data_IF_563745124507
#
_entry.id   IF_563745124507
#
_cell.length_a   1.000
_cell.length_b   1.000
_cell.length_c   1.000
_cell.angle_alpha   90.00
_cell.angle_beta   90.00
_cell.angle_gamma   90.00
#
_symmetry.space_group_name_H-M   'P 1'
#
loop_
_entity.id
_entity.type
_entity.pdbx_description
1 polymer ?
#
# COMPACT_ATOMS: atom_id res chain seq x y z
N UNK A 1 -12.69 13.46 -5.43
CA UNK A 1 -13.27 13.19 -4.66
C UNK A 1 -13.40 11.32 -4.23
N UNK A 2 -13.74 11.15 -3.12
CA UNK A 2 -13.50 9.63 -2.49
C UNK A 2 -14.69 8.79 -3.31
N UNK A 3 -14.59 7.74 -2.37
CA UNK A 3 -15.41 6.64 -2.84
C UNK A 3 -16.63 7.05 -2.20
N UNK A 4 -18.06 7.11 -2.88
CA UNK A 4 -19.20 6.98 -2.56
C UNK A 4 -19.79 6.32 -1.25
N UNK A 5 -19.04 5.55 -1.04
CA UNK A 5 -19.61 4.59 0.03
C UNK A 5 -19.16 5.19 1.51
N UNK A 6 -17.61 6.05 1.37
CA UNK A 6 -17.46 6.88 2.36
C UNK A 6 -18.47 7.74 3.14
N UNK A 7 -18.91 8.64 1.66
CA UNK A 7 -20.25 9.54 2.65
C UNK A 7 -21.62 9.28 2.91
N UNK A 8 -22.27 7.87 2.25
CA UNK A 8 -23.42 7.58 2.32
C UNK A 8 -23.54 6.69 3.46
N UNK A 9 -22.06 6.18 3.52
CA UNK A 9 -22.24 4.89 4.58
C UNK A 9 -23.18 3.51 4.37
N UNK A 10 -23.20 3.34 2.98
CA UNK A 10 -24.27 2.29 2.24
C UNK A 10 -23.50 1.31 2.56
N UNK A 11 -23.69 0.03 2.96
CA UNK A 11 -22.73 -1.25 3.39
C UNK A 11 -22.47 -2.20 1.72
N UNK A 12 -23.53 -1.81 1.02
CA UNK A 12 -23.91 -2.55 -0.23
C UNK A 12 -22.92 -1.88 -1.18
N UNK A 13 -22.51 -0.82 -1.30
CA UNK A 13 -21.66 -0.04 -1.48
C UNK A 13 -20.45 0.63 -1.25
N UNK A 14 -19.39 0.26 -2.07
CA UNK A 14 -17.89 -0.11 -1.31
C UNK A 14 -17.79 -0.43 -0.45
N UNK A 15 -18.32 -1.36 0.33
CA UNK A 15 -18.34 -1.88 1.73
C UNK A 15 -18.39 -1.06 2.65
N UNK A 16 -19.48 0.14 2.30
CA UNK A 16 -19.36 1.89 3.12
C UNK A 16 -18.25 2.19 3.30
N UNK A 17 -17.44 2.55 4.32
CA UNK A 17 -16.52 3.64 4.44
C UNK A 17 -15.08 3.10 3.53
N UNK A 18 -15.07 2.01 3.13
CA UNK A 18 -14.00 1.05 3.00
C UNK A 18 -13.51 1.83 1.83
N UNK A 19 -11.92 2.07 1.66
CA UNK A 19 -11.42 2.62 0.08
C UNK A 19 -11.44 1.60 -0.76
N UNK A 20 -11.73 1.80 -2.28
CA UNK A 20 -11.22 1.27 -3.33
C UNK A 20 -10.29 2.04 -3.87
N UNK A 21 -9.73 1.25 -5.15
CA UNK A 21 -8.65 2.08 -5.71
C UNK A 21 -9.25 3.15 -6.48
N UNK A 22 -10.26 3.15 -7.04
CA UNK A 22 -11.01 4.48 -7.39
C UNK A 22 -10.65 5.78 -6.38
N UNK A 23 -11.32 5.62 -5.09
CA UNK A 23 -10.89 6.50 -3.81
C UNK A 23 -9.47 7.34 -4.22
N UNK A 24 -8.16 6.10 -4.35
CA UNK A 24 -6.82 7.11 -4.25
C UNK A 24 -6.90 8.32 -5.38
N UNK A 25 -5.81 9.31 -4.50
CA UNK A 25 -5.74 10.35 -5.49
C UNK A 25 -5.02 10.10 -6.90
N UNK A 26 -3.82 8.78 -6.72
CA UNK A 26 -2.56 8.41 -7.72
C UNK A 26 -3.92 8.25 -9.21
N UNK A 27 -5.46 7.10 -8.61
CA UNK A 27 -6.19 6.67 -9.74
C UNK A 27 -6.94 8.23 -10.41
N UNK A 28 -7.03 8.87 -9.74
CA UNK A 28 -8.08 10.33 -10.40
C UNK A 28 -6.71 10.99 -10.98
N UNK A 29 -5.22 10.76 -11.28
CA UNK A 29 -4.23 11.24 -12.37
C UNK A 29 -4.58 10.40 -13.15
N UNK A 30 -4.01 9.39 -13.07
CA UNK A 30 -4.14 7.95 -13.87
C UNK A 30 -5.05 7.92 -14.79
N UNK A 31 -6.12 8.09 -14.29
CA UNK A 31 -7.66 7.80 -15.37
C UNK A 31 -7.74 9.46 -16.09
N UNK A 32 -7.59 10.94 -15.54
CA UNK A 32 -7.61 11.69 -16.44
C UNK A 32 -6.73 11.97 -17.21
N UNK A 33 -5.34 11.25 -17.19
CA UNK A 33 -4.45 11.08 -18.40
C UNK A 33 -5.11 9.97 -19.22
N UNK A 34 -5.89 8.86 -19.03
CA UNK A 34 -6.55 7.80 -20.10
C UNK A 34 -7.76 9.01 -20.62
N UNK A 35 -8.25 9.68 -20.15
CA UNK A 35 -8.85 10.36 -20.82
C UNK A 35 -8.84 11.90 -21.56
N UNK A 36 -7.52 11.95 -21.77
CA UNK A 36 -6.74 13.02 -22.51
C UNK A 36 -6.70 14.32 -21.82
N UNK A 37 -6.80 14.35 -20.39
CA UNK A 37 -6.86 15.70 -19.66
C UNK A 37 -5.47 16.23 -20.08
N UNK A 38 -5.64 17.06 -19.90
CA UNK A 38 -3.67 18.18 -19.61
C UNK A 38 -3.51 18.58 -18.68
N UNK A 39 -4.03 18.77 -17.50
CA UNK A 39 -4.37 19.08 -15.90
C UNK A 39 -4.82 18.34 -14.99
N UNK A 40 -4.72 18.04 -14.32
CA UNK A 40 -6.02 17.66 -13.04
C UNK A 40 -5.33 18.80 -11.48
N UNK A 41 -6.65 18.43 -11.05
CA UNK A 41 -6.53 19.67 -9.75
C UNK A 41 -7.33 18.84 -8.65
N UNK A 42 -6.85 18.13 -7.59
CA UNK A 42 -7.45 17.55 -6.97
C UNK A 42 -7.99 18.32 -5.77
N UNK A 43 -9.16 18.31 -5.23
CA UNK A 43 -9.82 18.84 -4.27
C UNK A 43 -9.98 18.30 -2.95
N UNK A 44 -8.54 18.39 -1.93
CA UNK A 44 -8.86 18.51 -1.02
C UNK A 44 -9.69 18.31 0.55
N UNK A 45 -9.97 17.38 0.83
CA UNK A 45 -10.85 17.32 1.79
C UNK A 45 -10.62 16.32 2.87
N UNK A 46 -10.55 17.00 4.21
CA UNK A 46 -9.40 16.15 5.11
C UNK A 46 -10.25 14.41 5.37
N UNK A 47 -11.84 14.48 6.03
CA UNK A 47 -11.79 13.11 6.30
C UNK A 47 -11.61 12.55 5.22
N UNK A 48 -12.40 12.43 3.96
CA UNK A 48 -12.22 11.10 3.02
C UNK A 48 -10.86 11.05 3.00
N UNK A 49 -9.78 12.29 3.06
CA UNK A 49 -8.62 11.79 3.00
C UNK A 49 -7.97 11.04 4.01
N UNK A 50 -8.09 11.24 5.61
CA UNK A 50 -7.59 10.84 6.78
C UNK A 50 -6.59 11.72 7.36
N UNK A 51 -5.79 12.94 6.66
CA UNK A 51 -4.95 13.61 6.50
C UNK A 51 -5.35 15.15 6.61
N UNK A 52 -5.08 16.16 7.35
CA UNK A 52 -4.97 17.49 6.98
C UNK A 52 -4.41 18.69 6.08
N UNK A 53 -4.50 19.27 5.43
CA UNK A 53 -4.18 20.14 4.10
C UNK A 53 -2.50 20.07 4.66
N UNK A 54 -2.48 19.81 5.27
CA UNK A 54 -0.56 20.15 6.25
C UNK A 54 0.23 19.33 5.47
N UNK A 55 -0.14 18.29 5.38
CA UNK A 55 0.18 16.62 5.25
C UNK A 55 0.53 16.23 3.53
N UNK A 56 -0.32 17.23 2.80
CA UNK A 56 -0.12 17.38 0.95
C UNK A 56 0.83 18.53 1.06
N UNK A 57 1.01 19.93 1.81
CA UNK A 57 1.96 20.45 1.37
C UNK A 57 3.24 20.38 2.26
N UNK A 58 3.29 20.00 3.10
CA UNK A 58 4.65 18.52 3.37
C UNK A 58 5.37 17.58 2.25
N UNK A 59 4.48 16.93 2.25
CA UNK A 59 4.54 15.88 1.10
C UNK A 59 5.03 16.17 -0.44
N UNK A 60 4.16 17.68 -0.63
CA UNK A 60 4.47 17.67 -2.15
C UNK A 60 4.95 19.00 -2.58
N UNK A 61 5.24 19.80 -1.38
CA UNK A 61 6.18 20.88 -1.82
C UNK A 61 8.04 20.03 -2.15
N UNK A 62 8.47 20.87 -3.04
CA UNK A 62 9.85 20.66 -3.22
C UNK A 62 10.68 19.53 -4.08
N UNK A 63 11.47 18.98 -3.73
CA UNK A 63 11.66 17.55 -4.51
C UNK A 63 10.71 15.96 -4.63
N UNK A 64 10.24 16.05 -5.81
CA UNK A 64 9.14 14.90 -6.13
C UNK A 64 10.10 14.40 -6.77
N UNK A 65 9.86 12.30 -6.21
CA UNK A 65 10.77 11.34 -7.12
C UNK A 65 9.79 10.53 -8.22
N UNK A 66 10.11 9.71 -9.01
CA UNK A 66 10.06 9.66 -9.78
C UNK A 66 10.82 8.09 -10.82
N UNK A 67 10.04 7.26 -11.21
CA UNK A 67 10.67 6.28 -12.46
C UNK A 67 11.18 6.88 -13.58
N UNK A 68 12.52 6.73 -14.28
CA UNK A 68 12.81 6.61 -15.49
C UNK A 68 12.12 6.42 -16.38
N UNK A 69 11.40 6.41 -17.14
CA UNK A 69 10.38 5.65 -17.98
C UNK A 69 11.09 6.14 -19.24
N UNK A 70 10.66 5.40 -20.59
CA UNK A 70 11.66 5.72 -22.27
C UNK A 70 10.42 6.82 -22.57
N UNK A 71 9.28 6.81 -22.10
CA UNK A 71 8.65 7.66 -22.62
C UNK A 71 8.33 9.35 -22.00
N UNK A 72 9.71 9.58 -20.87
CA UNK A 72 9.53 10.60 -19.96
C UNK A 72 8.54 11.14 -19.32
N UNK A 73 7.27 9.91 -19.40
CA UNK A 73 6.23 10.32 -18.89
C UNK A 73 5.26 10.95 -19.42
N UNK A 74 5.60 11.08 -20.92
CA UNK A 74 4.09 12.00 -22.18
C UNK A 74 2.57 11.09 -21.94
N UNK A 75 2.94 9.94 -20.77
CA UNK A 75 1.24 9.39 -21.09
C UNK A 75 0.66 9.60 -19.52
N UNK A 76 1.61 10.89 -19.17
CA UNK A 76 0.66 11.66 -17.61
C UNK A 76 0.08 12.88 -18.34
N UNK A 77 -0.73 13.56 -16.91
CA UNK A 77 -1.36 14.76 -17.29
C UNK A 77 0.14 15.69 -17.36
N UNK A 78 0.38 16.95 -17.64
CA UNK A 78 1.22 17.92 -17.95
C UNK A 78 1.28 18.21 -16.47
N UNK A 79 0.41 18.44 -15.62
CA UNK A 79 0.13 19.22 -14.55
C UNK A 79 -0.78 18.13 -13.62
N UNK A 80 0.25 18.10 -12.31
CA UNK A 80 -0.95 17.74 -11.25
C UNK A 80 -0.69 18.09 -9.91
N UNK A 81 -1.82 18.30 -9.06
CA UNK A 81 -1.67 19.50 -7.75
C UNK A 81 -3.37 19.28 -7.59
N UNK A 82 -3.14 19.96 -5.96
CA UNK A 82 -3.93 20.12 -5.14
C UNK A 82 -4.42 21.22 -5.03
N UNK A 83 -6.02 21.31 -4.67
CA UNK A 83 -6.71 22.48 -3.93
C UNK A 83 -6.93 22.70 -2.74
N UNK A 84 -7.26 23.55 -2.11
CA UNK A 84 -8.09 23.31 -0.54
C UNK A 84 -9.32 23.84 -0.90
N UNK A 85 -10.50 23.04 -0.31
CA UNK A 85 -12.18 23.51 -0.55
C UNK A 85 -12.38 24.55 -1.08
N UNK A 86 -11.71 25.82 -0.08
CA UNK A 86 -11.63 26.99 -0.47
C UNK A 86 -11.61 27.55 -1.71
N UNK A 87 -10.50 26.98 -2.08
CA UNK A 87 -10.08 27.55 -3.60
C UNK A 87 -10.87 27.24 -4.82
N UNK A 88 -11.62 25.61 -4.20
CA UNK A 88 -12.54 24.97 -5.16
C UNK A 88 -13.88 25.90 -5.13
N UNK A 89 -14.48 26.19 -3.88
CA UNK A 89 -15.50 27.05 -4.27
C UNK A 89 -15.60 27.95 -5.06
N UNK A 90 -14.73 29.07 -4.51
CA UNK A 90 -14.13 30.07 -5.28
C UNK A 90 -14.08 30.18 -6.90
N UNK A 91 -13.40 28.86 -7.46
CA UNK A 91 -12.78 28.38 -9.10
C UNK A 91 -14.25 27.87 -8.89
N UNK A 92 -15.33 26.91 -8.71
CA UNK A 92 -17.13 26.71 -9.19
C UNK A 92 -17.98 28.03 -8.81
N UNK A 93 -17.55 28.87 -7.95
CA UNK A 93 -18.33 30.40 -8.06
C UNK A 93 -18.01 31.02 -8.86
N UNK A 94 -16.79 31.19 -9.59
CA UNK A 94 -16.68 32.27 -11.07
C UNK A 94 -16.82 31.25 -12.30
N UNK A 95 -17.15 29.99 -12.24
CA UNK A 95 -18.18 29.14 -12.80
C UNK A 95 -19.92 29.15 -13.06
N UNK A 96 -20.40 30.30 -12.23
CA UNK A 96 -21.63 29.75 -11.24
C UNK A 96 -21.81 28.57 -11.30
N UNK A 97 -21.07 27.76 -10.58
CA UNK A 97 -21.49 26.73 -10.69
C UNK A 97 -21.13 26.07 -8.67
N UNK A 98 -22.26 25.46 -7.94
CA UNK A 98 -22.59 24.63 -6.67
C UNK A 98 -21.86 23.73 -6.48
N UNK A 99 -20.17 24.04 -6.08
CA UNK A 99 -19.48 22.92 -5.76
C UNK A 99 -20.42 22.03 -4.35
N UNK A 100 -21.21 22.27 -3.37
CA UNK A 100 -21.62 21.33 -2.76
C UNK A 100 -22.60 20.23 -3.50
N UNK A 101 -23.52 21.04 -4.37
CA UNK A 101 -24.39 20.64 -4.70
C UNK A 101 -23.72 19.33 -6.13
N UNK A 102 -22.56 19.76 -6.75
CA UNK A 102 -22.25 18.55 -7.71
C UNK A 102 -21.37 17.02 -6.84
N UNK A 103 -20.81 17.77 -5.70
CA UNK A 103 -20.72 16.66 -4.26
C UNK A 103 -21.46 16.20 -4.43
N UNK A 104 -22.81 15.93 -3.98
CA UNK A 104 -24.00 15.10 -3.61
C UNK A 104 -24.39 14.85 -4.72
N UNK A 105 -24.21 15.25 -6.00
CA UNK A 105 -24.84 14.76 -7.44
C UNK A 105 -23.72 13.42 -7.47
N UNK A 106 -22.73 13.94 -7.20
CA UNK A 106 -21.26 12.49 -7.69
C UNK A 106 -21.44 11.45 -7.10
N UNK A 107 -22.04 11.45 -6.14
CA UNK A 107 -22.47 10.28 -5.50
C UNK A 107 -23.33 9.14 -6.17
N UNK A 108 -24.32 9.37 -7.05
CA UNK A 108 -25.04 9.10 -7.65
C UNK A 108 -24.39 8.27 -9.33
N UNK A 109 -24.89 6.90 -9.56
CA UNK A 109 -24.19 6.37 -10.71
C UNK A 109 -24.66 6.89 -11.99
N UNK A 110 -25.28 7.87 -12.22
CA UNK A 110 -25.70 8.68 -12.74
C UNK A 110 -25.09 9.71 -13.26
N UNK A 111 -24.29 10.05 -12.39
CA UNK A 111 -23.84 11.38 -12.22
C UNK A 111 -22.61 11.79 -13.73
N UNK A 112 -22.95 12.76 -14.48
CA UNK A 112 -22.25 13.37 -15.33
C UNK A 112 -21.51 14.62 -15.20
N UNK A 113 -20.05 14.58 -15.67
CA UNK A 113 -18.84 15.78 -15.35
C UNK A 113 -19.35 17.08 -16.11
N UNK A 114 -19.80 18.00 -15.31
CA UNK A 114 -19.73 19.56 -15.88
C UNK A 114 -18.47 20.03 -16.18
N UNK A 115 -19.11 20.84 -17.50
CA UNK A 115 -18.04 21.92 -18.16
C UNK A 115 -17.90 23.17 -17.37
N UNK A 116 -16.89 23.96 -16.70
CA UNK A 116 -16.47 25.34 -15.89
C UNK A 116 -16.20 25.73 -17.41
N UNK A 117 -17.41 26.14 -18.33
CA UNK A 117 -17.40 26.98 -18.96
C UNK A 117 -16.49 29.13 -19.22
N UNK A 118 -16.15 29.48 -19.92
CA UNK A 118 -14.96 30.49 -19.29
C UNK A 118 -14.37 30.93 -18.34
N UNK A 119 -13.86 29.41 -17.90
CA UNK A 119 -12.88 29.27 -16.94
C UNK A 119 -11.52 28.86 -17.78
N UNK A 120 -10.07 29.36 -17.43
CA UNK A 120 -9.04 28.63 -18.43
C UNK A 120 -7.98 28.87 -16.99
N UNK A 121 -7.50 28.14 -17.65
CA UNK A 121 -5.80 27.55 -16.42
C UNK A 121 -4.67 27.94 -17.36
N UNK A 122 -3.59 28.80 -17.21
CA UNK A 122 -2.15 29.28 -17.70
C UNK A 122 -1.89 28.86 -16.01
N UNK A 123 -0.67 27.97 -16.77
CA UNK A 123 0.51 27.93 -15.65
C UNK A 123 1.68 27.70 -16.46
N UNK A 124 2.85 27.91 -15.54
CA UNK A 124 4.08 27.97 -16.32
C UNK A 124 5.21 27.24 -15.14
N UNK A 125 6.12 25.72 -14.91
CA UNK A 125 6.65 25.27 -14.03
C UNK A 125 8.30 25.48 -14.73
N UNK A 126 8.93 25.50 -14.00
CA UNK A 126 10.64 25.07 -14.32
C UNK A 126 11.22 24.36 -13.46
N UNK A 127 11.07 23.20 -13.95
CA UNK A 127 11.48 21.89 -13.11
C UNK A 127 12.87 22.10 -13.80
N UNK A 128 13.86 21.61 -12.79
CA UNK A 128 15.43 20.95 -12.61
C UNK A 128 15.30 19.18 -12.54
N UNK A 129 15.60 18.52 -13.45
CA UNK A 129 15.51 17.07 -13.55
C UNK A 129 17.14 16.37 -13.10
N UNK A 130 16.68 16.07 -12.03
CA UNK A 130 17.91 15.34 -11.89
C UNK A 130 17.77 13.39 -11.77
N UNK A 131 18.80 12.99 -11.61
CA UNK A 131 18.59 11.31 -11.99
C UNK A 131 19.69 10.57 -10.78
N UNK A 132 18.85 9.62 -10.37
CA UNK A 132 19.68 8.93 -9.31
C UNK A 132 19.73 7.26 -9.20
N UNK A 133 20.30 6.51 -8.61
CA UNK A 133 20.54 5.07 -8.60
C UNK A 133 20.04 4.24 -7.95
N UNK A 134 19.02 3.65 -7.88
CA UNK A 134 18.95 2.78 -6.34
C UNK A 134 18.12 1.27 -7.27
N UNK A 135 18.36 0.48 -6.17
CA UNK A 135 18.33 -0.94 -6.65
C UNK A 135 17.37 -1.86 -5.63
N UNK A 136 16.74 -2.53 -6.70
CA UNK A 136 15.94 -4.27 -6.10
C UNK A 136 16.83 -5.30 -5.67
N UNK A 137 16.48 -5.81 -4.70
CA UNK A 137 17.34 -6.86 -4.72
C UNK A 137 16.55 -8.33 -4.74
N UNK A 138 16.62 -8.89 -5.35
CA UNK A 138 15.85 -9.96 -5.97
C UNK A 138 16.61 -11.41 -6.03
N UNK A 139 16.27 -12.23 -5.03
CA UNK A 139 16.79 -13.51 -4.82
C UNK A 139 15.66 -14.72 -5.33
N UNK A 140 16.10 -16.13 -6.01
CA UNK A 140 15.70 -17.03 -6.25
C UNK A 140 15.98 -18.44 -5.73
N UNK A 141 14.95 -18.73 -4.97
CA UNK A 141 15.21 -20.26 -4.57
C UNK A 141 14.70 -21.32 -5.45
N UNK A 142 15.22 -22.04 -6.55
CA UNK A 142 14.56 -22.58 -7.46
C UNK A 142 13.49 -24.32 -7.01
N UNK A 143 12.65 -24.20 -7.34
CA UNK A 143 11.56 -25.56 -7.22
C UNK A 143 12.27 -26.55 -8.09
N UNK A 144 12.06 -27.68 -7.33
CA UNK A 144 12.48 -29.05 -7.74
C UNK A 144 11.73 -29.65 -8.80
N UNK A 145 10.02 -28.95 -9.17
CA UNK A 145 9.05 -29.91 -9.83
C UNK A 145 8.39 -28.50 -11.23
N UNK A 146 8.63 -27.22 -10.14
CA UNK A 146 7.81 -26.04 -10.95
C UNK A 146 8.80 -24.93 -11.22
N UNK A 147 10.03 -25.09 -11.87
CA UNK A 147 10.66 -24.12 -11.73
C UNK A 147 10.70 -22.73 -12.16
N UNK A 148 9.42 -22.59 -12.94
CA UNK A 148 8.99 -21.59 -13.24
C UNK A 148 7.69 -21.21 -12.82
N UNK A 149 7.38 -21.55 -11.78
CA UNK A 149 5.98 -20.93 -10.91
C UNK A 149 6.75 -20.31 -9.43
N UNK A 150 6.13 -18.86 -9.23
CA UNK A 150 6.90 -18.50 -8.01
C UNK A 150 5.85 -17.94 -6.78
N UNK A 151 6.31 -18.67 -5.70
CA UNK A 151 5.54 -17.84 -4.29
C UNK A 151 6.56 -16.12 -4.18
N UNK A 152 6.16 -15.15 -4.35
CA UNK A 152 6.38 -14.21 -3.93
C UNK A 152 6.70 -13.72 -2.62
N UNK A 153 7.74 -13.12 -1.54
CA UNK A 153 7.57 -12.60 -0.66
C UNK A 153 8.57 -11.23 -0.72
N UNK A 154 8.12 -10.14 0.22
CA UNK A 154 8.72 -8.91 -0.29
C UNK A 154 8.29 -8.05 0.76
N UNK A 155 9.23 -7.11 1.26
CA UNK A 155 9.66 -5.97 1.96
C UNK A 155 10.42 -4.80 1.18
N UNK A 156 9.85 -3.37 1.52
CA UNK A 156 10.74 -2.28 1.40
C UNK A 156 12.10 -2.26 2.11
N UNK A 157 13.02 -2.13 1.64
CA UNK A 157 14.36 -1.93 2.49
C UNK A 157 15.01 -0.34 2.95
N UNK A 158 14.31 0.14 2.20
CA UNK A 158 14.63 2.04 2.00
C UNK A 158 13.31 2.52 3.00
N UNK A 159 14.46 3.93 3.87
CA UNK A 159 13.25 4.68 4.86
C UNK A 159 13.78 5.92 4.40
N UNK A 160 13.10 7.11 4.96
CA UNK A 160 13.37 8.52 4.98
C UNK A 160 14.90 8.90 4.82
N UNK A 161 15.82 8.09 5.34
CA UNK A 161 17.12 8.80 4.96
C UNK A 161 17.65 9.75 6.58
N UNK A 162 18.24 10.87 5.32
CA UNK A 162 18.81 11.70 6.73
C UNK A 162 18.39 12.91 6.15
N UNK A 163 17.53 13.86 7.36
CA UNK A 163 17.37 15.41 7.28
C UNK A 163 18.37 16.44 7.45
N UNK A 164 18.96 17.01 6.75
CA UNK A 164 19.98 17.65 7.07
C UNK A 164 19.92 19.06 7.40
N UNK A 165 18.57 19.63 7.29
CA UNK A 165 18.11 20.56 7.53
C UNK A 165 17.54 20.65 9.23
N UNK A 166 17.54 19.47 9.70
CA UNK A 166 16.58 18.89 11.05
C UNK A 166 18.03 19.18 12.18
N UNK A 167 17.62 19.67 13.18
CA UNK A 167 18.61 19.83 13.98
C UNK A 167 18.17 18.57 15.44
N UNK A 168 19.38 18.32 15.98
CA UNK A 168 19.02 17.23 16.83
C UNK A 168 19.54 15.57 16.58
N UNK A 169 18.89 14.99 16.23
CA UNK A 169 18.83 13.59 16.02
C UNK A 169 17.74 14.01 14.51
N UNK A 170 18.32 13.81 13.31
CA UNK A 170 17.80 13.88 11.85
C UNK A 170 17.82 12.45 11.14
N UNK A 171 18.71 11.28 11.51
CA UNK A 171 18.44 9.89 10.79
C UNK A 171 17.32 9.41 10.86
N UNK A 172 16.57 8.92 10.14
CA UNK A 172 15.32 8.01 10.16
C UNK A 172 15.35 6.87 10.11
N UNK A 173 15.73 5.98 10.88
CA UNK A 173 16.27 5.10 10.71
C UNK A 173 15.40 3.45 10.36
N UNK A 174 14.14 3.85 11.01
CA UNK A 174 12.64 2.95 9.77
C UNK A 174 13.15 1.31 10.68
N UNK A 175 13.21 1.18 11.92
CA UNK A 175 13.55 0.20 12.31
C UNK A 175 12.43 -0.89 12.59
N UNK A 176 11.22 -0.26 12.67
CA UNK A 176 9.68 -1.41 12.45
C UNK A 176 9.27 -0.75 10.91
N UNK A 177 9.37 0.61 10.23
CA UNK A 177 9.08 0.60 8.96
C UNK A 177 10.69 0.59 8.13
N UNK A 178 11.04 0.12 7.57
CA UNK A 178 10.25 -1.20 7.60
C UNK A 178 12.13 -2.31 7.87
N UNK A 179 12.74 -2.24 8.52
CA UNK A 179 13.92 -2.79 9.04
C UNK A 179 13.23 -4.40 9.51
N UNK A 180 11.74 -4.07 10.09
CA UNK A 180 11.43 -5.55 10.31
C UNK A 180 10.41 -6.73 9.67
N UNK A 181 10.46 -5.74 7.97
CA UNK A 181 9.95 -6.69 7.52
C UNK A 181 10.96 -7.00 6.10
N UNK A 182 12.08 -5.91 6.16
CA UNK A 182 13.32 -7.06 5.63
C UNK A 182 13.94 -8.29 5.96
N UNK A 183 13.98 -7.97 7.71
CA UNK A 183 14.79 -8.85 8.90
C UNK A 183 14.03 -9.92 8.40
N UNK A 184 12.13 -10.17 8.36
CA UNK A 184 11.47 -10.91 8.32
C UNK A 184 11.51 -11.83 6.70
N UNK A 185 11.99 -11.04 5.87
CA UNK A 185 12.22 -11.69 4.28
C UNK A 185 13.60 -12.71 4.73
N UNK A 186 14.71 -12.13 5.54
CA UNK A 186 16.01 -12.99 5.13
C UNK A 186 15.58 -13.64 6.01
N UNK A 187 14.73 -13.88 7.27
CA UNK A 187 14.49 -15.40 7.88
C UNK A 187 14.08 -16.45 7.25
N UNK A 188 12.98 -16.00 6.54
CA UNK A 188 12.02 -16.64 5.39
C UNK A 188 13.33 -17.05 4.44
N UNK A 189 14.53 -16.37 3.91
CA UNK A 189 15.28 -16.75 2.88
C UNK A 189 15.69 -17.83 3.43
N UNK A 190 16.53 -17.68 5.30
CA UNK A 190 17.37 -18.54 6.00
C UNK A 190 16.53 -19.90 5.47
N UNK A 191 15.44 -19.69 6.25
CA UNK A 191 14.74 -21.51 6.68
C UNK A 191 13.92 -21.54 5.60
N UNK A 192 13.99 -21.19 4.45
CA UNK A 192 13.96 -22.19 3.50
C UNK A 192 14.74 -22.34 2.73
N UNK A 193 16.61 -21.87 2.85
CA UNK A 193 17.41 -22.52 2.17
C UNK A 193 17.43 -24.13 1.95
N UNK A 194 17.38 -24.50 3.10
CA UNK A 194 17.80 -25.47 2.95
C UNK A 194 16.26 -26.74 2.91
N UNK A 195 15.21 -26.27 2.66
CA UNK A 195 13.97 -27.16 2.52
C UNK A 195 13.54 -26.89 1.11
N UNK A 196 13.16 -28.49 0.63
CA UNK A 196 13.22 -28.57 -1.03
C UNK A 196 11.48 -28.00 -1.15
N UNK A 197 11.00 -27.08 -2.27
CA UNK A 197 9.44 -26.44 -2.56
C UNK A 197 9.43 -27.39 -4.02
N UNK A 198 8.17 -28.10 -4.47
CA UNK A 198 7.90 -27.81 -5.64
C UNK A 198 7.85 -26.83 -6.56
N UNK A 199 7.39 -25.41 -6.41
CA UNK A 199 7.62 -24.25 -6.89
C UNK A 199 8.70 -23.63 -6.46
N UNK A 200 9.29 -22.71 -7.00
CA UNK A 200 10.27 -21.67 -6.83
C UNK A 200 9.88 -20.33 -5.75
N UNK A 201 10.41 -20.20 -4.66
CA UNK A 201 10.28 -18.62 -3.90
C UNK A 201 11.30 -17.54 -4.57
N UNK A 202 10.33 -15.89 -4.40
CA UNK A 202 11.17 -15.22 -5.04
C UNK A 202 11.13 -14.38 -3.98
N UNK A 203 12.26 -13.89 -2.76
CA UNK A 203 12.32 -12.81 -2.15
C UNK A 203 12.62 -11.71 -3.02
N UNK A 204 12.12 -10.86 -2.18
CA UNK A 204 11.99 -9.37 -3.23
C UNK A 204 12.25 -8.38 -2.10
N UNK A 205 13.97 -7.87 -1.86
CA UNK A 205 13.70 -6.44 -1.27
C UNK A 205 13.54 -5.14 -2.39
N UNK A 206 12.50 -4.34 -2.36
CA UNK A 206 11.96 -3.09 -3.09
C UNK A 206 12.61 -1.97 -2.32
N UNK A 207 13.27 -1.27 -3.02
CA UNK A 207 13.23 0.06 -2.94
C UNK A 207 12.47 1.27 -3.27
N UNK A 208 12.56 2.65 -2.55
CA UNK A 208 11.91 3.86 -2.57
C UNK A 208 10.56 3.51 -2.58
N UNK A 209 9.69 2.70 -1.56
CA UNK A 209 8.45 2.60 -1.44
C UNK A 209 8.39 3.92 -0.50
N UNK A 210 8.83 4.55 0.13
CA UNK A 210 9.11 5.84 1.02
C UNK A 210 8.39 6.78 -0.31
N UNK A 211 8.79 7.22 -1.53
CA UNK A 211 9.01 7.82 -2.29
C UNK A 211 7.83 7.37 -3.61
N UNK A 212 7.28 6.71 -3.19
CA UNK A 212 5.62 6.37 -4.01
C UNK A 212 5.72 4.86 -4.40
N UNK A 213 6.18 3.64 -3.59
CA UNK A 213 6.30 2.70 -4.23
C UNK A 213 7.09 2.41 -5.16
N UNK A 214 7.85 3.14 -5.91
CA UNK A 214 8.58 3.27 -6.83
C UNK A 214 9.57 1.77 -7.31
N UNK A 215 10.22 1.36 -6.06
CA UNK A 215 11.12 -0.09 -6.65
C UNK A 215 9.91 -1.22 -6.62
N UNK A 216 8.38 -1.38 -6.22
CA UNK A 216 7.89 -2.15 -6.73
C UNK A 216 6.95 -2.14 -7.79
N UNK A 217 6.98 -1.11 -8.29
CA UNK A 217 6.34 -0.29 -9.44
C UNK A 217 7.40 -0.76 -10.72
N UNK A 218 8.57 -0.44 -10.29
CA UNK A 218 9.42 -0.68 -11.38
C UNK A 218 9.68 -2.12 -11.42
N UNK A 219 9.38 -2.64 -10.28
CA UNK A 219 9.63 -4.48 -10.81
C UNK A 219 8.78 -5.15 -11.69
N UNK A 220 7.24 -4.71 -11.40
CA UNK A 220 6.41 -4.81 -11.91
C UNK A 220 5.66 -4.43 -13.43
N UNK A 221 6.65 -2.96 -13.87
CA UNK A 221 6.44 -2.36 -15.12
C UNK A 221 7.85 -3.14 -16.02
N UNK A 222 8.32 -3.81 -15.21
CA UNK A 222 10.04 -4.15 -16.20
C UNK A 222 10.48 -5.44 -15.22
N UNK A 223 8.91 -6.75 -15.15
CA UNK A 223 9.88 -7.84 -14.65
C UNK A 223 10.69 -8.50 -15.30
N UNK A 224 11.84 -9.21 -14.31
CA UNK A 224 12.90 -9.55 -14.89
C UNK A 224 12.26 -11.71 -15.48
N UNK A 225 11.16 -11.86 -14.72
CA UNK A 225 10.53 -12.94 -14.78
C UNK A 225 8.63 -12.44 -15.27
N UNK A 226 8.39 -13.31 -15.75
CA UNK A 226 6.77 -13.24 -16.13
C UNK A 226 5.77 -13.16 -14.89
N UNK A 227 4.96 -12.21 -15.06
CA UNK A 227 4.33 -11.94 -13.67
C UNK A 227 3.18 -13.02 -13.36
N UNK A 228 2.91 -13.42 -14.77
CA UNK A 228 1.84 -14.26 -14.81
C UNK A 228 2.01 -15.95 -14.30
N UNK A 229 3.26 -15.93 -13.77
CA UNK A 229 4.51 -16.94 -13.51
C UNK A 229 4.43 -16.79 -11.41
N UNK A 230 3.90 -15.20 -11.28
CA UNK A 230 3.73 -15.82 -9.22
C UNK A 230 2.55 -16.06 -9.28
N UNK A 231 2.23 -17.11 -8.72
CA UNK A 231 1.14 -17.95 -8.14
C UNK A 231 0.42 -16.60 -6.88
N UNK A 232 1.36 -16.23 -6.05
CA UNK A 232 0.31 -15.52 -5.48
C UNK A 232 1.86 -14.78 -4.13
N UNK A 233 1.59 -13.87 -3.62
CA UNK A 233 2.95 -12.99 -2.83
C UNK A 233 2.43 -12.56 -1.70
N UNK A 234 3.31 -12.29 -0.50
CA UNK A 234 2.88 -11.60 0.99
C UNK A 234 3.80 -10.46 1.11
N UNK A 235 3.39 -9.59 1.58
CA UNK A 235 4.02 -8.53 1.85
C UNK A 235 4.05 -8.61 3.34
N UNK A 236 5.59 -7.72 3.64
CA UNK A 236 5.74 -7.27 5.04
C UNK A 236 6.19 -5.82 4.86
N UNK A 237 5.13 -5.22 5.73
CA UNK A 237 5.58 -3.82 5.78
C UNK A 237 4.98 -3.08 7.19
N UNK A 238 6.11 -2.49 8.02
CA UNK A 238 5.51 -2.07 9.52
C UNK A 238 4.98 -3.46 10.65
N UNK A 239 5.90 -4.47 10.47
CA UNK A 239 5.66 -5.36 11.51
C UNK A 239 5.62 -4.88 12.93
N UNK A 240 4.76 -4.69 13.71
CA UNK A 240 5.13 -4.14 15.37
C UNK A 240 5.30 -4.55 16.18
N UNK A 241 6.60 -4.55 17.34
CA UNK A 241 6.91 -6.01 18.23
C UNK A 241 5.92 -6.10 19.22
N UNK A 242 4.50 -5.80 19.08
CA UNK A 242 3.95 -5.53 19.95
C UNK A 242 3.56 -7.35 20.88
N UNK A 243 4.32 -8.32 20.61
CA UNK A 243 4.36 -9.37 21.25
C UNK A 243 3.05 -10.43 20.55
N UNK A 244 3.04 -11.09 21.13
CA UNK A 244 1.98 -12.48 21.10
C UNK A 244 0.35 -12.15 20.94
N UNK A 245 -0.54 -12.38 19.48
CA UNK A 245 -1.66 -11.84 19.64
C UNK A 245 -2.70 -13.48 19.53
N UNK A 246 -4.01 -12.90 19.79
CA UNK A 246 -5.04 -13.84 18.96
C UNK A 246 -5.63 -13.90 17.96
N UNK A 247 -5.42 -12.35 17.48
CA UNK A 247 -5.52 -12.07 16.10
C UNK A 247 -4.82 -12.17 14.72
N UNK A 248 -4.93 -11.66 13.32
CA UNK A 248 -4.15 -11.30 12.55
C UNK A 248 -4.96 -10.16 12.02
N UNK A 249 -4.75 -9.16 11.60
CA UNK A 249 -5.63 -8.14 10.69
C UNK A 249 -4.86 -8.49 9.23
N UNK A 250 -6.17 -8.71 8.50
CA UNK A 250 -5.80 -8.49 6.96
C UNK A 250 -5.94 -7.27 6.60
N UNK A 251 -4.96 -6.78 6.01
CA UNK A 251 -5.12 -5.27 4.81
C UNK A 251 -5.84 -5.75 4.28
N UNK A 252 -7.13 -4.88 3.68
CA UNK A 252 -7.71 -5.33 2.34
C UNK A 252 -8.63 -6.87 3.02
N UNK A 253 -9.26 -7.02 3.72
CA UNK A 253 -10.07 -8.36 4.28
C UNK A 253 -10.80 -8.36 3.21
N UNK A 254 -11.22 -9.66 2.56
CA UNK A 254 -12.35 -9.95 1.60
C UNK A 254 -11.47 -9.80 0.25
N UNK A 255 -10.11 -9.66 -0.34
CA UNK A 255 -9.51 -9.33 -1.17
C UNK A 255 -9.69 -10.61 -2.22
N UNK A 256 -8.87 -11.96 -1.74
CA UNK A 256 -8.61 -13.15 -1.89
C UNK A 256 -8.50 -14.58 -1.68
N UNK A 257 -8.54 -15.44 -2.35
CA UNK A 257 -8.15 -16.97 -1.45
C UNK A 257 -7.35 -17.25 -0.57
N UNK A 258 -6.70 -15.76 -0.65
CA UNK A 258 -5.01 -16.31 0.27
C UNK A 258 -6.07 -15.87 1.64
N UNK A 259 -6.47 -15.25 1.98
CA UNK A 259 -7.63 -15.35 3.18
C UNK A 259 -8.18 -16.70 3.98
N UNK A 260 -8.53 -16.92 2.67
CA UNK A 260 -9.01 -18.72 3.19
C UNK A 260 -7.89 -19.69 3.53
N UNK A 261 -6.57 -19.43 2.76
CA UNK A 261 -5.16 -20.63 3.71
C UNK A 261 -4.74 -20.30 4.84
N UNK A 262 -5.08 -18.50 4.87
CA UNK A 262 -4.56 -17.86 6.08
C UNK A 262 -5.00 -18.57 7.21
N UNK A 263 -6.75 -18.51 7.25
CA UNK A 263 -7.52 -18.98 8.03
C UNK A 263 -7.42 -20.15 8.08
N UNK A 264 -7.23 -21.35 7.54
CA UNK A 264 -6.92 -22.24 7.58
C UNK A 264 -5.83 -22.61 8.38
N UNK A 265 -4.49 -22.38 8.57
CA UNK A 265 -3.52 -22.16 9.40
C UNK A 265 -3.92 -21.23 10.70
N UNK A 266 -4.79 -20.62 10.86
CA UNK A 266 -4.56 -19.61 11.76
C UNK A 266 -5.75 -20.93 13.00
N UNK A 267 -6.59 -21.05 12.21
CA UNK A 267 -7.66 -22.50 13.12
C UNK A 267 -7.21 -23.07 13.86
N UNK A 268 -5.82 -24.11 13.05
CA UNK A 268 -4.76 -24.93 14.04
C UNK A 268 -4.55 -24.82 15.03
N UNK A 269 -4.27 -23.33 15.32
CA UNK A 269 -3.54 -22.83 16.55
C UNK A 269 -4.53 -21.97 17.39
N UNK A 270 -5.81 -22.13 16.66
CA UNK A 270 -6.56 -21.36 18.00
C UNK A 270 -6.87 -20.05 17.76
N UNK A 271 -6.41 -19.15 16.66
CA UNK A 271 -6.35 -17.57 16.04
C UNK A 271 -7.28 -17.58 14.99
N UNK A 272 -6.85 -16.13 15.08
CA UNK A 272 -8.49 -15.26 14.05
C UNK A 272 -8.62 -14.28 13.25
N UNK A 273 -8.72 -14.33 11.61
CA UNK A 273 -8.43 -12.96 11.10
C UNK A 273 -9.77 -11.91 11.35
N UNK A 274 -8.66 -10.45 11.73
CA UNK A 274 -9.78 -9.57 11.42
C UNK A 274 -9.19 -8.40 10.49
N UNK A 275 -10.73 -8.34 10.29
CA UNK A 275 -10.35 -6.78 8.85
C UNK A 275 -9.30 -5.54 9.25
N UNK A 276 -8.99 -4.81 8.37
CA UNK A 276 -8.34 -3.40 8.67
C UNK A 276 -9.39 -2.73 9.68
N UNK A 277 -8.63 -2.24 11.14
CA UNK A 277 -9.81 -1.65 11.26
C UNK A 277 -10.59 -0.23 11.06
N UNK A 278 -9.81 0.60 10.27
CA UNK A 278 -9.22 1.48 9.59
C UNK A 278 -9.53 1.35 7.84
N UNK A 279 -10.81 0.60 7.54
CA UNK A 279 -10.34 0.67 5.87
C UNK A 279 -10.47 1.65 5.27
N UNK A 280 -11.09 3.14 5.32
CA UNK A 280 -11.37 4.30 4.83
C UNK A 280 -9.96 4.80 4.71
N UNK A 281 -9.14 4.41 5.28
CA UNK A 281 -7.59 4.92 5.34
C UNK A 281 -6.97 4.59 4.01
N UNK A 282 -7.06 3.53 3.50
CA UNK A 282 -6.97 2.91 2.07
C UNK A 282 -5.46 2.41 2.16
N UNK A 283 -5.03 1.63 3.88
CA UNK A 283 -3.84 1.05 3.53
C UNK A 283 -3.01 0.14 2.76
N UNK A 284 -4.56 -0.36 2.03
CA UNK A 284 -3.77 -1.37 1.23
C UNK A 284 -3.38 -1.40 -0.31
N UNK A 285 -3.78 0.17 -0.53
CA UNK A 285 -2.98 0.83 -1.47
C UNK A 285 -1.80 1.68 -1.34
N UNK A 286 -1.34 1.35 -0.17
CA UNK A 286 -0.26 2.34 0.21
C UNK A 286 0.64 1.40 0.18
N UNK A 287 1.22 0.25 0.14
CA UNK A 287 2.33 -0.77 0.43
C UNK A 287 2.73 -0.94 -1.21
N UNK A 288 3.97 -1.68 -1.00
CA UNK A 288 4.35 -2.91 -2.39
C UNK A 288 3.49 -3.53 -3.13
N UNK A 289 2.69 -4.08 -2.17
CA UNK A 289 2.12 -5.53 -2.93
C UNK A 289 1.13 -4.88 -4.19
N UNK A 290 0.57 -3.24 -3.83
CA UNK A 290 -0.66 -3.38 -5.04
C UNK A 290 0.02 -2.89 -6.35
N UNK A 291 1.44 -2.47 -6.65
CA UNK A 291 2.22 -2.68 -7.56
C UNK A 291 1.98 -4.10 -8.72
N UNK A 292 1.91 -5.66 -7.83
CA UNK A 292 1.67 -6.59 -8.31
C UNK A 292 -0.06 -6.93 -8.14
N UNK A 293 -0.53 -6.34 -7.39
CA UNK A 293 -2.01 -6.78 -7.17
C UNK A 293 -2.83 -5.96 -8.44
N UNK A 294 -1.99 -4.59 -8.84
CA UNK A 294 -2.58 -3.67 -10.53
C UNK A 294 -2.15 -4.57 -11.22
N UNK A 295 -1.53 -5.62 -11.56
CA UNK A 295 -1.34 -6.73 -12.56
C UNK A 295 -2.21 -8.31 -12.47
N UNK A 296 -2.55 -8.50 -11.74
CA UNK A 296 -3.39 -9.26 -11.41
C UNK A 296 -2.98 -10.53 -10.16
N UNK A 297 -1.72 -10.17 -10.01
CA UNK A 297 -1.12 -11.23 -8.88
C UNK A 297 -1.62 -10.93 -7.65
N UNK A 298 -2.21 -12.11 -7.40
CA UNK A 298 -2.94 -12.07 -5.44
C UNK A 298 -2.07 -12.23 -4.61
N UNK A 299 -2.38 -10.92 -3.76
CA UNK A 299 -1.25 -10.33 -2.72
C UNK A 299 -1.84 -10.23 -1.59
N UNK A 300 -1.42 -11.13 -0.18
CA UNK A 300 -1.64 -11.03 0.98
C UNK A 300 -0.59 -10.09 1.72
N UNK A 301 -1.16 -9.19 2.55
CA UNK A 301 -0.77 -8.21 3.70
C UNK A 301 -1.22 -7.76 5.01
N UNK A 302 -0.81 -9.02 5.59
CA UNK A 302 -0.98 -9.59 6.72
C UNK A 302 -0.31 -9.55 7.80
N UNK A 303 -0.55 -8.56 9.07
CA UNK A 303 0.43 -7.97 10.05
C UNK A 303 -0.39 -8.67 11.28
N UNK A 304 0.27 -8.27 12.55
CA UNK A 304 0.34 -8.82 14.07
C UNK A 304 -1.17 -8.37 14.05
N UNK A 305 -2.43 -8.62 15.00
CA UNK A 305 -3.53 -8.65 15.58
C UNK A 305 -2.93 -7.48 16.78
N UNK A 306 -4.50 -7.27 16.86
CA UNK A 306 -4.53 -5.99 18.66
C UNK A 306 -5.10 -6.71 19.96
N UNK A 307 -5.48 -7.67 19.76
CA UNK A 307 -5.69 -8.85 20.74
C UNK A 307 -4.83 -9.61 21.43
N UNK A 308 -3.81 -9.12 22.28
CA UNK A 308 -2.91 -9.36 22.79
C UNK A 308 -2.67 -10.72 23.61
N UNK A 309 -2.36 -11.62 24.12
CA UNK A 309 -2.17 -12.56 25.11
C UNK A 309 -2.62 -11.88 26.14
N UNK A 310 -1.55 -10.91 26.80
CA UNK A 310 -1.78 -10.32 27.74
C UNK A 310 -1.87 -8.57 27.57
N UNK A 311 -3.06 -8.29 28.29
CA UNK A 311 -3.78 -6.72 28.17
C UNK A 311 -4.96 -6.61 26.61
N UNK A 312 -5.16 -7.67 26.18
CA UNK A 312 -6.15 -8.05 24.90
C UNK A 312 -6.22 -7.20 24.11
N UNK A 313 -7.04 -6.58 23.62
CA UNK A 313 -7.37 -5.42 22.31
C UNK A 313 -7.13 -4.16 22.56
N UNK A 314 -7.73 -4.09 24.12
CA UNK A 314 -7.03 -2.63 24.47
C UNK A 314 -5.88 -1.84 24.50
N UNK A 315 -4.96 -2.77 24.83
CA UNK A 315 -3.50 -2.58 25.43
C UNK A 315 -2.49 -2.75 23.97
N UNK A 316 -3.05 -3.58 22.99
CA UNK A 316 -2.52 -3.64 21.75
C UNK A 316 -2.75 -2.40 20.89
N UNK A 317 -4.03 -1.90 20.87
CA UNK A 317 -4.42 -0.76 20.44
C UNK A 317 -3.89 0.66 20.61
N UNK A 318 -4.12 0.68 22.17
CA UNK A 318 -2.74 1.83 22.66
C UNK A 318 -1.38 1.77 22.13
N UNK A 319 -0.82 0.23 22.25
CA UNK A 319 0.68 0.16 21.81
C UNK A 319 0.88 0.67 20.11
N UNK A 320 -0.36 0.12 19.51
CA UNK A 320 -0.11 0.74 17.69
C UNK A 320 -0.68 1.97 17.45
N UNK A 321 -1.66 2.88 18.18
CA UNK A 321 -1.69 4.29 18.82
C UNK A 321 -0.63 4.78 19.02
N UNK A 322 0.38 4.55 20.30
CA UNK A 322 1.57 4.71 20.84
C UNK A 322 2.54 4.76 19.23
N UNK A 323 2.88 3.89 18.42
CA UNK A 323 4.10 3.68 17.65
C UNK A 323 3.52 4.80 16.56
N UNK A 324 2.42 4.60 16.13
CA UNK A 324 1.67 6.09 15.40
C UNK A 324 2.11 7.86 15.47
N UNK A 325 1.70 7.51 16.77
CA UNK A 325 1.92 9.01 17.17
C UNK A 325 3.39 9.34 17.71
N UNK A 326 3.97 8.58 18.06
CA UNK A 326 5.48 8.89 18.36
C UNK A 326 6.90 8.39 17.32
N UNK A 327 6.78 7.34 16.57
CA UNK A 327 7.70 6.62 16.15
C UNK A 327 8.03 6.79 14.27
N UNK A 328 6.77 6.31 14.20
CA UNK A 328 6.17 6.53 12.89
C UNK A 328 6.40 7.56 12.19
N UNK A 329 7.65 6.86 10.76
CA UNK A 329 8.42 8.61 10.36
C UNK A 329 8.67 9.79 11.15
N UNK A 330 9.44 9.30 12.18
CA UNK A 330 10.20 9.74 13.31
C UNK A 330 11.25 9.21 13.14
N UNK A 331 12.74 10.12 13.60
CA UNK A 331 14.08 9.75 13.83
C UNK A 331 13.87 8.03 15.37
N UNK A 332 13.02 8.44 16.30
CA UNK A 332 12.64 7.77 17.46
C UNK A 332 12.11 6.41 16.88
N UNK A 333 12.00 5.95 15.23
CA UNK A 333 11.81 4.36 15.49
C UNK A 333 13.25 3.76 14.96
N UNK A 334 13.59 3.91 16.21
CA UNK A 334 14.89 2.82 16.56
C UNK A 334 14.66 1.63 17.09
N UNK A 335 15.91 0.37 16.86
CA UNK A 335 16.23 -0.95 17.50
C UNK A 335 16.04 -0.74 18.89
N UNK A 336 14.86 -1.00 19.87
CA UNK A 336 15.02 -1.30 21.24
C UNK A 336 15.33 -3.11 21.32
N UNK A 337 16.33 -3.65 21.95
CA UNK A 337 16.73 -4.78 22.62
C UNK A 337 15.39 -5.20 23.41
N UNK A 338 14.50 -4.57 24.03
CA UNK A 338 13.85 -4.99 25.25
C UNK A 338 12.46 -5.05 24.26
N UNK A 339 12.51 -5.18 23.17
CA UNK A 339 11.23 -5.45 21.92
C UNK A 339 10.78 -6.55 22.23
N UNK A 340 9.25 -6.98 22.06
CA UNK A 340 9.01 -8.14 22.32
C UNK A 340 8.45 -8.64 21.11
N UNK A 341 9.56 -9.42 19.87
CA UNK A 341 9.56 -10.41 19.09
C UNK A 341 8.44 -10.87 18.96
N UNK A 342 8.00 -11.97 20.03
CA UNK A 342 7.43 -13.35 19.52
C UNK A 342 5.96 -13.42 18.71
N UNK A 343 5.59 -12.33 19.07
CA UNK A 343 3.99 -11.91 17.98
C UNK A 343 4.82 -12.22 16.30
N UNK A 344 5.77 -10.83 16.08
CA UNK A 344 6.65 -11.93 14.60
C UNK A 344 7.15 -13.07 14.11
N UNK A 345 7.97 -13.53 15.22
CA UNK A 345 8.16 -15.06 15.09
C UNK A 345 7.06 -15.97 14.74
N UNK A 346 6.08 -15.93 15.81
CA UNK A 346 4.85 -16.24 15.39
C UNK A 346 4.05 -16.31 13.92
N UNK A 347 3.88 -14.70 13.37
CA UNK A 347 3.94 -14.43 11.88
C UNK A 347 4.26 -15.07 11.08
N UNK A 348 5.90 -14.93 11.09
CA UNK A 348 6.61 -15.40 9.99
C UNK A 348 6.56 -17.34 9.96
N UNK A 349 6.43 -18.18 11.51
CA UNK A 349 5.77 -19.19 11.35
C UNK A 349 4.99 -19.58 10.45
N UNK A 350 3.91 -18.93 10.80
CA UNK A 350 2.87 -18.68 9.73
C UNK A 350 2.52 -18.94 8.61
N UNK A 351 3.41 -18.18 7.76
CA UNK A 351 3.79 -17.46 6.40
C UNK A 351 4.35 -18.62 6.44
N UNK A 352 5.87 -18.94 7.02
CA UNK A 352 6.37 -20.61 6.11
C UNK A 352 5.47 -21.59 5.96
N UNK A 353 4.43 -21.36 6.71
CA UNK A 353 3.53 -22.64 6.55
C UNK A 353 2.17 -22.11 5.36
N UNK A 354 1.80 -21.19 5.22
CA UNK A 354 1.04 -20.82 3.68
C UNK A 354 2.23 -20.87 2.82
N UNK A 355 3.58 -20.27 2.84
CA UNK A 355 4.07 -20.87 1.20
C UNK A 355 4.67 -21.73 1.47
N UNK A 356 5.03 -22.81 2.25
CA UNK A 356 5.47 -24.07 1.92
C UNK A 356 3.79 -25.21 1.40
N UNK A 357 2.65 -24.89 2.02
CA UNK A 357 1.51 -25.11 1.09
C UNK A 357 1.45 -24.77 -0.20
N UNK A 358 1.09 -23.17 -0.53
CA UNK A 358 1.09 -22.83 -1.63
C UNK A 358 2.98 -23.23 -2.89
N UNK A 359 3.70 -23.58 -1.92
CA UNK A 359 4.78 -23.98 -2.90
C UNK A 359 4.89 -25.41 -3.53
N UNK A 360 4.42 -26.21 -2.98
CA UNK A 360 4.08 -27.80 -2.96
C UNK A 360 2.54 -28.34 -3.27
N UNK A 361 1.47 -27.54 -3.74
CA UNK A 361 0.24 -27.49 -4.29
C UNK A 361 0.00 -27.30 -5.86
N UNK A 362 -0.70 -28.05 -6.03
CA UNK A 362 -1.41 -27.29 -7.68
C UNK A 362 -2.14 -25.92 -7.70
N UNK A 363 -2.56 -25.79 -6.59
CA UNK A 363 -3.49 -24.45 -6.27
C UNK A 363 -3.03 -23.23 -6.83
N UNK A 364 -3.49 -22.56 -7.52
CA UNK A 364 -3.24 -21.28 -7.67
C UNK A 364 -4.76 -20.24 -7.29
N UNK A 365 -4.49 -19.26 -5.78
CA UNK A 365 -5.41 -18.42 -5.29
C UNK A 365 -5.83 -17.57 -6.43
N UNK A 366 -7.36 -17.43 -6.05
CA UNK A 366 -7.61 -16.05 -7.00
C UNK A 366 -8.16 -14.75 -6.18
N UNK A 367 -8.45 -13.98 -7.03
CA UNK A 367 -9.12 -12.93 -6.26
C UNK A 367 -10.28 -13.09 -6.03
N UNK A 368 -10.76 -13.03 -5.09
CA UNK A 368 -12.70 -13.01 -5.10
C UNK A 368 -13.29 -12.47 -6.16
N UNK A 369 -14.52 -13.03 -6.72
CA UNK A 369 -15.73 -12.74 -7.49
C UNK A 369 -15.93 -10.71 -7.08
N UNK A 370 -16.12 -9.85 -7.71
CA UNK A 370 -16.35 -8.40 -7.33
C UNK A 370 -15.09 -7.69 -7.15
N UNK A 371 -13.81 -8.52 -7.00
CA UNK A 371 -12.66 -7.51 -6.58
C UNK A 371 -12.27 -6.91 -7.92
N UNK A 372 -11.04 -5.83 -8.00
CA UNK A 372 -11.18 -5.05 -9.06
C UNK A 372 -9.88 -5.55 -9.34
N UNK A 373 -9.08 -6.73 -8.81
CA UNK A 373 -7.90 -6.92 -9.26
C UNK A 373 -8.08 -8.09 -10.44
N UNK A 374 -9.35 -8.56 -10.20
CA UNK A 374 -9.82 -10.45 -10.77
C UNK A 374 -9.58 -10.14 -12.34
N UNK A 375 -9.75 -8.95 -12.71
CA UNK A 375 -10.21 -8.80 -14.68
C UNK A 375 -8.70 -8.41 -15.15
N UNK A 376 -7.71 -8.58 -14.66
CA UNK A 376 -6.65 -8.34 -15.16
C UNK A 376 -5.69 -9.31 -15.55
#
# INVERSE_FOLDING_TARGET
INDPGFWTEDPELFNSKSMTYYGRWTYKFEEAARQGAEAVLIIHDTAPASYPWQVVESSWAGKQIDLKREDMGRNRVKIEGWITSEVAEDIFGQANLDLKALKQAALKADFQSVEMTGLTLDAALNNKVEFSISHNVAAVKNGYKKPNEYILMMAHWDHLGIKEDQSGDNIYNGAVDNASGTAGLLELANYFSNIETERSLLFLAVTAEESGLLGSQYFAEYPPIKLSNIVAGYNFDASLPVGKTRDVIVVGYGASELEDILKAELDKVGRYIVPDPQPEKGFFYRSDHISFAKKGVPMLYADGGFDKIDGGKEAGRAFGDEYTAKYYHQPSDEYDPDWDLSGFADQLTLTTKMVKYLADSDRWPEWYEGNEFRSI
#
